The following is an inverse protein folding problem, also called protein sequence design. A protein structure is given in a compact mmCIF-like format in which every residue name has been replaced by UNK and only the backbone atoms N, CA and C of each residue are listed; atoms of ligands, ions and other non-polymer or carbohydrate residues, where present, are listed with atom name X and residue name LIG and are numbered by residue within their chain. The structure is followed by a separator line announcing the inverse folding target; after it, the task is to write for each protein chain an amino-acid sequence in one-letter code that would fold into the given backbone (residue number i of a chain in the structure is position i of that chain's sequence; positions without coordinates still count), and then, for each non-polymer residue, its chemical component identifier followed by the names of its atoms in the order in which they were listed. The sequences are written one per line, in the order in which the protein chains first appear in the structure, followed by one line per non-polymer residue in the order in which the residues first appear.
data_IF_067473479940
#
_entry.id   IF_067473479940
#
_cell.length_a   1.000
_cell.length_b   1.000
_cell.length_c   1.000
_cell.angle_alpha   90.00
_cell.angle_beta   90.00
_cell.angle_gamma   90.00
#
_symmetry.space_group_name_H-M   'P 1'
#
loop_
_entity.id
_entity.type
_entity.pdbx_description
1 polymer ?
#
# COMPACT_ATOMS: atom_id res chain seq x y z
N UNK A 1 17.18 4.97 -8.60
CA UNK A 1 16.54 4.08 -7.32
C UNK A 1 15.74 3.10 -8.37
N UNK A 2 16.00 2.43 -7.57
CA UNK A 2 14.91 1.36 -7.58
C UNK A 2 13.62 1.26 -6.35
N UNK A 3 12.57 2.33 -7.51
CA UNK A 3 11.57 2.23 -6.84
C UNK A 3 10.64 1.32 -6.64
N UNK A 4 9.68 0.77 -5.36
CA UNK A 4 9.09 -0.59 -5.66
C UNK A 4 7.84 0.01 -6.27
N UNK A 5 7.46 -1.33 -7.01
CA UNK A 5 6.08 -0.97 -8.30
C UNK A 5 5.33 -2.18 -7.83
N UNK A 6 3.73 -1.41 -7.32
CA UNK A 6 3.04 -2.34 -6.83
C UNK A 6 2.69 -3.35 -8.03
N UNK A 7 2.24 -4.36 -7.92
CA UNK A 7 1.26 -4.95 -8.71
C UNK A 7 -0.01 -4.73 -8.99
N UNK A 8 -0.74 -4.70 -10.74
CA UNK A 8 -1.82 -4.37 -10.60
C UNK A 8 -2.45 -5.13 -11.27
N UNK A 9 -4.11 -5.64 -11.48
CA UNK A 9 -4.53 -6.84 -12.51
C UNK A 9 -5.14 -6.29 -13.37
N UNK A 10 -5.03 -6.43 -14.26
CA UNK A 10 -6.10 -6.13 -15.16
C UNK A 10 -7.69 -7.32 -15.83
N UNK A 11 -8.76 -7.12 -15.97
CA UNK A 11 -9.61 -7.60 -16.37
C UNK A 11 -9.01 -8.59 -17.88
N UNK A 12 -8.98 -10.16 -16.93
CA UNK A 12 -7.76 -10.83 -17.69
C UNK A 12 -6.76 -11.59 -17.15
N UNK A 13 -6.38 -11.47 -15.71
CA UNK A 13 -5.38 -11.93 -15.01
C UNK A 13 -4.00 -11.25 -14.95
N UNK A 14 -3.60 -10.59 -16.19
CA UNK A 14 -2.17 -9.99 -16.35
C UNK A 14 -1.93 -9.24 -15.66
N UNK A 15 -1.23 -9.22 -15.24
CA UNK A 15 -0.14 -8.62 -13.90
C UNK A 15 0.87 -7.45 -14.43
N UNK A 16 0.70 -6.33 -13.98
CA UNK A 16 1.38 -5.39 -14.62
C UNK A 16 2.15 -4.54 -13.50
N UNK A 17 3.03 -3.82 -13.77
CA UNK A 17 3.63 -3.13 -12.50
C UNK A 17 2.86 -1.50 -13.01
N UNK A 18 2.69 -0.79 -12.04
CA UNK A 18 1.50 -0.02 -11.04
C UNK A 18 2.50 1.50 -11.02
N UNK A 19 1.91 3.01 -11.30
CA UNK A 19 2.64 3.70 -11.05
C UNK A 19 3.26 3.99 -9.72
N UNK A 20 2.25 3.77 -8.19
CA UNK A 20 2.62 3.73 -7.18
C UNK A 20 0.87 3.39 -6.24
N UNK A 21 1.69 3.46 -5.31
CA UNK A 21 0.81 2.59 -4.47
C UNK A 21 -1.02 2.85 -4.04
N UNK A 22 -1.51 2.34 -4.08
CA UNK A 22 -3.24 3.17 -3.52
C UNK A 22 -3.35 3.83 -1.99
N UNK A 23 -4.17 4.65 -1.76
CA UNK A 23 -4.37 5.13 -0.84
C UNK A 23 -4.40 4.23 0.05
N UNK A 24 -5.71 3.22 -0.32
CA UNK A 24 -6.22 1.90 0.59
C UNK A 24 -4.92 1.14 1.08
N UNK A 25 -3.91 0.84 0.13
CA UNK A 25 -2.73 -0.18 0.41
C UNK A 25 -2.18 0.74 1.80
N UNK A 26 -1.69 1.94 1.58
CA UNK A 26 -0.98 2.43 2.19
C UNK A 26 -1.60 2.14 3.66
N UNK A 27 -2.79 2.60 3.63
CA UNK A 27 -3.78 2.98 4.57
C UNK A 27 -3.69 1.53 5.59
N UNK A 28 -4.03 0.25 5.04
CA UNK A 28 -3.78 -1.18 5.32
C UNK A 28 -2.38 -1.28 5.71
N UNK A 29 -1.09 -1.21 4.74
CA UNK A 29 0.12 -0.98 5.78
C UNK A 29 0.22 -0.21 7.07
N UNK A 30 -0.71 0.32 7.48
CA UNK A 30 -0.21 1.44 8.64
C UNK A 30 0.19 2.94 8.42
N UNK A 31 0.76 3.14 7.40
CA UNK A 31 1.35 4.17 6.65
C UNK A 31 0.39 5.62 5.96
N UNK A 32 0.18 6.73 6.30
CA UNK A 32 0.19 7.74 5.57
C UNK A 32 1.04 8.09 4.60
N UNK A 33 0.18 9.05 3.64
CA UNK A 33 0.76 9.27 2.04
C UNK A 33 1.79 10.05 2.12
N UNK A 34 1.95 11.01 3.40
CA UNK A 34 3.05 11.71 4.04
C UNK A 34 3.86 11.04 4.02
N UNK A 35 4.11 10.24 5.39
CA UNK A 35 5.25 9.36 5.51
C UNK A 35 5.80 8.45 4.30
N UNK A 36 4.81 8.06 3.40
CA UNK A 36 5.14 7.35 2.38
C UNK A 36 6.05 7.95 1.25
N UNK A 37 5.67 9.26 1.15
CA UNK A 37 6.26 10.20 0.64
C UNK A 37 7.69 10.12 0.56
N UNK A 38 8.08 10.40 2.27
CA UNK A 38 9.43 10.41 3.00
C UNK A 38 10.11 9.48 2.60
N UNK A 39 9.58 8.02 2.55
CA UNK A 39 10.41 6.76 1.94
C UNK A 39 10.31 6.28 0.75
N UNK A 40 9.95 7.17 0.34
CA UNK A 40 10.38 7.52 -1.17
C UNK A 40 9.42 6.07 -1.95
N UNK A 41 8.43 5.92 -1.30
CA UNK A 41 7.21 4.95 -1.50
C UNK A 41 6.06 6.04 -2.95
N UNK A 42 6.59 5.41 -4.32
CA UNK A 42 5.44 6.07 -5.54
C UNK A 42 3.90 5.91 -4.53
N UNK A 43 2.70 7.16 -4.93
CA UNK A 43 1.63 7.40 -4.64
C UNK A 43 0.84 6.77 -5.74
N UNK A 44 0.03 6.19 -5.99
CA UNK A 44 -1.50 6.42 -7.02
C UNK A 44 -2.42 7.34 -6.57
N UNK A 45 -2.65 8.12 -5.83
CA UNK A 45 -3.77 8.81 -5.45
C UNK A 45 -5.49 8.50 -6.24
N UNK A 46 -5.14 8.10 -7.52
CA UNK A 46 -6.52 8.03 -8.45
C UNK A 46 -7.10 6.45 -8.27
N UNK A 47 -6.08 5.53 -7.70
CA UNK A 47 -6.43 4.22 -7.55
C UNK A 47 -6.99 3.86 -6.20
N UNK A 48 -8.16 3.68 -6.65
CA UNK A 48 -9.40 3.15 -5.50
C UNK A 48 -9.17 1.20 -4.94
N UNK A 49 -8.28 0.83 -6.09
CA UNK A 49 -8.32 -0.32 -5.57
C UNK A 49 -7.67 -0.82 -4.42
N UNK A 50 -7.51 -2.24 -3.67
CA UNK A 50 -6.33 -2.72 -2.84
C UNK A 50 -6.23 -3.66 -3.31
N UNK A 51 -4.87 -4.32 -3.50
CA UNK A 51 -4.24 -5.64 -3.50
C UNK A 51 -3.69 -6.27 -2.15
N UNK A 52 -3.92 -7.02 -1.92
CA UNK A 52 -2.89 -7.91 -0.65
C UNK A 52 -1.81 -8.42 -1.07
N UNK A 53 -1.57 -8.36 -1.80
CA UNK A 53 0.09 -8.78 -2.54
C UNK A 53 0.80 -7.64 -2.07
N UNK A 54 0.22 -6.22 -2.66
CA UNK A 54 0.67 -4.55 -2.31
C UNK A 54 0.79 -4.75 -0.94
N UNK A 55 0.11 -5.41 -0.23
CA UNK A 55 0.43 -4.72 1.12
C UNK A 55 1.25 -5.68 2.03
N UNK A 56 1.43 -6.59 1.36
CA UNK A 56 2.39 -7.68 1.94
C UNK A 56 3.87 -7.13 1.48
N UNK A 57 4.38 -6.57 0.03
CA UNK A 57 4.99 -6.03 -0.55
C UNK A 57 5.67 -4.70 0.52
N UNK A 58 4.46 -3.60 0.76
CA UNK A 58 4.81 -2.81 1.59
C UNK A 58 4.68 -3.13 2.71
N UNK A 59 4.53 -4.11 3.86
CA UNK A 59 4.81 -4.70 5.30
C UNK A 59 6.52 -4.84 5.35
N UNK A 60 6.41 -5.70 4.12
CA UNK A 60 7.94 -6.29 3.91
C UNK A 60 9.05 -5.16 3.98
N UNK A 61 8.76 -3.93 3.27
CA UNK A 61 9.65 -2.82 3.22
C UNK A 61 9.80 -1.74 4.52
N UNK A 62 9.05 -1.76 5.05
CA UNK A 62 8.24 -1.09 6.20
C UNK A 62 9.19 -1.76 7.44
N UNK A 63 9.20 -3.10 6.95
CA UNK A 63 10.06 -3.87 7.88
C UNK A 63 11.50 -4.14 7.78
N UNK A 64 11.87 -3.51 6.82
CA UNK A 64 13.49 -3.78 6.12
C UNK A 64 14.02 -2.20 6.25
N UNK A 65 13.30 -1.23 6.43
CA UNK A 65 13.83 -0.04 6.69
C UNK A 65 13.38 0.14 8.14
N UNK A 66 14.55 -0.17 8.74
CA UNK A 66 14.35 -0.06 10.48
C UNK A 66 13.39 0.99 11.03
N UNK A 67 12.34 0.65 11.26
CA UNK A 67 11.55 1.49 12.03
C UNK A 67 11.03 0.63 13.02
N UNK A 68 11.42 0.45 14.55
CA UNK A 68 10.90 0.03 15.31
C UNK A 68 9.86 0.84 16.13
N UNK A 69 8.86 0.39 15.01
CA UNK A 69 6.99 1.51 15.42
C UNK A 69 6.38 0.13 16.46
N UNK A 70 6.96 0.00 17.85
CA UNK A 70 6.14 -0.10 18.89
C UNK A 70 5.40 1.55 19.39
N UNK A 71 4.19 1.01 18.72
CA UNK A 71 3.06 1.78 19.27
C UNK A 71 1.50 2.27 18.42
N UNK A 72 0.82 1.46 18.32
CA UNK A 72 -0.47 1.95 18.66
C UNK A 72 -1.05 3.19 18.01
N UNK A 73 -1.67 3.25 16.72
CA UNK A 73 -3.24 3.63 17.15
C UNK A 73 -4.29 3.90 15.82
N UNK A 74 -5.03 3.71 15.82
CA UNK A 74 -6.22 4.22 14.45
C UNK A 74 -7.01 3.05 14.08
N UNK A 75 -8.19 2.03 14.55
CA UNK A 75 -9.11 1.57 14.37
C UNK A 75 -9.89 2.45 13.71
N UNK A 76 -10.09 2.59 11.99
CA UNK A 76 -10.89 2.53 11.45
C UNK A 76 -11.37 1.40 10.38
N UNK A 77 -12.91 0.96 10.81
CA UNK A 77 -13.49 0.10 10.07
C UNK A 77 -14.36 1.01 8.75
N UNK A 78 -14.38 0.24 7.79
CA UNK A 78 -15.62 -0.19 6.76
C UNK A 78 -14.82 -0.36 5.74
N UNK A 79 -15.54 -1.83 5.58
CA UNK A 79 -17.03 -1.91 5.45
C UNK A 79 -17.24 -3.41 4.78
N UNK A 80 -18.25 -4.61 4.77
CA UNK A 80 -17.90 -5.38 4.50
C UNK A 80 -19.61 -5.22 3.53
N UNK A 81 -19.29 -5.03 2.35
CA UNK A 81 -20.57 -5.07 1.55
C UNK A 81 -21.01 -6.01 0.26
N UNK A 82 -21.35 -7.08 1.18
CA UNK A 82 -22.45 -8.24 0.24
C UNK A 82 -23.32 -7.11 -0.27
N UNK A 83 -23.40 -7.95 -1.70
CA UNK A 83 -25.05 -7.67 -2.21
C UNK A 83 -24.44 -8.76 -3.30
#
# INVERSE_FOLDING_TARGET
MKGVKPLVFKKGGQKRFGKGFSLNELKAAGITATEARKLGIPIDVRRKTAHEENIRILNELIKTSEIPNESKSGKSKSGKAKK
#
